data_IF_626527364971
#
_entry.id   IF_626527364971
#
_cell.length_a   1.000
_cell.length_b   1.000
_cell.length_c   1.000
_cell.angle_alpha   90.00
_cell.angle_beta   90.00
_cell.angle_gamma   90.00
#
_symmetry.space_group_name_H-M   'P 1'
#
loop_
_entity.id
_entity.type
_entity.pdbx_description
1 polymer ?
#
# COMPACT_ATOMS: atom_id res chain seq x y z
N UNK A 1 0.42 6.17 18.89
CA UNK A 1 0.62 6.78 17.57
C UNK A 1 -0.17 7.57 17.13
N UNK A 2 -1.61 8.04 17.57
CA UNK A 2 -2.19 9.02 18.17
C UNK A 2 -2.33 10.07 18.97
N UNK A 3 -0.82 9.84 19.55
CA UNK A 3 -0.40 11.01 21.16
C UNK A 3 -0.03 12.01 19.94
N UNK A 4 -0.64 13.48 20.30
CA UNK A 4 -0.44 14.28 20.05
C UNK A 4 1.36 14.86 19.90
N UNK A 5 1.92 14.16 21.18
CA UNK A 5 3.81 14.36 21.09
C UNK A 5 3.92 13.83 20.14
N UNK A 6 3.63 13.00 19.20
CA UNK A 6 4.11 11.92 17.99
C UNK A 6 3.78 12.28 16.64
N UNK A 7 2.43 13.31 16.72
CA UNK A 7 1.89 13.66 15.56
C UNK A 7 2.62 14.95 15.30
N UNK A 8 3.86 15.03 14.04
CA UNK A 8 4.60 16.03 14.18
C UNK A 8 3.77 16.46 12.70
N UNK A 9 3.22 16.33 11.91
CA UNK A 9 2.88 17.29 10.95
C UNK A 9 1.23 17.56 11.02
N UNK A 10 0.91 16.50 10.70
CA UNK A 10 -0.85 17.14 10.84
C UNK A 10 -1.50 16.32 12.43
N UNK A 11 -1.21 17.13 13.59
CA UNK A 11 -2.24 16.73 14.56
C UNK A 11 -3.47 16.37 14.28
N UNK A 12 -4.01 15.20 15.03
CA UNK A 12 -5.59 15.38 14.81
C UNK A 12 -6.26 14.81 13.81
N UNK A 13 -5.23 14.61 13.08
CA UNK A 13 -5.42 14.25 11.66
C UNK A 13 -5.31 12.32 11.41
N UNK A 14 -6.29 11.48 11.85
CA UNK A 14 -6.29 10.27 11.69
C UNK A 14 -7.81 9.78 11.98
N UNK A 15 -7.66 8.34 11.40
CA UNK A 15 -9.23 7.94 11.30
C UNK A 15 -9.28 7.15 12.77
N UNK A 16 -10.78 7.18 13.59
CA UNK A 16 -10.62 6.50 14.78
C UNK A 16 -11.16 5.26 14.57
N UNK A 17 -11.77 4.27 15.55
CA UNK A 17 -11.58 3.04 14.91
C UNK A 17 -12.72 2.65 14.42
N UNK A 18 -14.01 3.34 15.07
CA UNK A 18 -15.57 3.52 14.34
C UNK A 18 -15.06 4.32 12.77
N UNK A 19 -14.44 5.16 12.38
CA UNK A 19 -14.60 5.65 10.78
C UNK A 19 -14.06 4.33 10.16
N UNK A 20 -12.80 3.89 10.66
CA UNK A 20 -11.72 2.46 10.00
C UNK A 20 -12.89 1.61 9.75
N UNK A 21 -14.26 1.26 10.95
CA UNK A 21 -14.86 0.11 10.40
C UNK A 21 -16.22 0.49 9.37
N UNK A 22 -16.57 2.12 9.62
CA UNK A 22 -17.57 2.68 8.71
C UNK A 22 -16.62 2.51 6.87
N UNK A 23 -15.31 2.64 6.84
CA UNK A 23 -15.15 3.19 5.26
C UNK A 23 -14.86 1.10 5.21
N UNK A 24 -14.64 0.04 5.85
CA UNK A 24 -14.90 -1.21 5.39
C UNK A 24 -16.31 -1.62 5.03
N UNK A 25 -17.30 -1.29 5.94
CA UNK A 25 -18.77 -1.63 5.51
C UNK A 25 -19.11 -1.00 4.20
N UNK A 26 -18.63 0.41 4.09
CA UNK A 26 -19.06 1.44 2.71
C UNK A 26 -18.13 0.65 1.76
N UNK A 27 -17.05 0.32 1.86
CA UNK A 27 -16.17 -0.47 0.48
C UNK A 27 -16.73 -1.88 0.37
N UNK A 28 -17.54 -2.48 1.27
CA UNK A 28 -17.57 -3.98 1.10
C UNK A 28 -19.40 -3.32 0.51
N UNK A 29 -20.07 -2.67 0.97
CA UNK A 29 -21.16 -2.07 0.47
C UNK A 29 -21.50 -2.14 -0.89
N UNK A 30 -20.14 -1.30 -1.24
CA UNK A 30 -19.67 -1.29 -3.18
C UNK A 30 -19.05 -2.04 -3.83
N UNK A 31 -18.87 -3.46 -2.91
CA UNK A 31 -17.94 -4.35 -3.73
C UNK A 31 -16.32 -3.61 -4.14
N UNK A 32 -16.34 -2.81 -3.24
CA UNK A 32 -14.71 -3.04 -3.23
C UNK A 32 -13.76 -3.19 -2.21
N UNK A 33 -12.89 -3.89 -2.63
CA UNK A 33 -12.03 -4.88 -1.34
C UNK A 33 -11.15 -3.39 -1.03
N UNK A 34 -10.74 -3.21 0.43
CA UNK A 34 -9.87 -2.20 1.31
C UNK A 34 -8.77 -3.40 1.35
N UNK A 35 -8.01 -2.47 1.22
CA UNK A 35 -6.32 -2.99 1.31
C UNK A 35 -5.63 -2.19 2.36
N UNK A 36 -5.97 -2.23 3.57
CA UNK A 36 -5.26 -1.39 4.20
C UNK A 36 -3.87 -1.84 4.33
N UNK A 37 -2.73 -0.73 4.63
CA UNK A 37 -1.03 -1.21 4.18
C UNK A 37 -0.65 -0.02 5.68
N UNK A 38 0.16 -1.09 6.69
CA UNK A 38 1.18 -0.70 7.35
C UNK A 38 2.60 -0.80 6.98
N UNK A 39 3.56 0.04 6.71
CA UNK A 39 4.68 -0.12 5.54
C UNK A 39 5.77 -0.29 7.12
N UNK A 40 6.51 -1.59 6.47
CA UNK A 40 7.31 -2.04 7.17
C UNK A 40 8.68 -2.54 6.89
N UNK A 41 10.11 -2.53 7.48
CA UNK A 41 10.08 -1.81 8.50
C UNK A 41 10.62 -0.61 7.79
N UNK A 42 10.67 0.06 6.56
CA UNK A 42 10.66 1.32 5.73
C UNK A 42 9.69 2.41 6.49
N UNK A 43 9.83 3.56 5.96
CA UNK A 43 8.87 4.65 6.71
C UNK A 43 8.57 4.85 7.67
N UNK A 44 9.35 4.10 8.94
CA UNK A 44 8.98 3.80 10.20
C UNK A 44 9.17 5.32 11.29
N UNK A 45 9.72 6.63 10.86
CA UNK A 45 9.89 7.41 11.44
C UNK A 45 8.91 7.27 12.64
N UNK A 46 7.59 7.33 12.50
CA UNK A 46 6.59 7.71 13.71
C UNK A 46 6.78 7.13 14.75
N UNK A 47 6.89 5.71 14.20
CA UNK A 47 7.05 4.74 15.20
C UNK A 47 8.62 4.34 16.29
N UNK A 48 9.40 4.76 15.38
CA UNK A 48 10.46 4.97 16.26
C UNK A 48 10.42 6.08 17.20
N UNK A 49 9.91 7.21 16.73
CA UNK A 49 9.95 8.17 17.49
C UNK A 49 8.77 8.13 19.08
N UNK A 50 7.30 7.29 18.68
CA UNK A 50 6.77 6.46 19.75
C UNK A 50 7.27 5.95 20.53
N UNK A 51 8.06 4.79 20.04
CA UNK A 51 8.15 3.11 20.79
C UNK A 51 9.82 3.60 21.12
N UNK A 52 10.52 4.36 20.59
CA UNK A 52 12.36 4.13 20.81
C UNK A 52 12.72 2.99 20.36
N UNK A 53 11.97 2.10 19.61
CA UNK A 53 12.71 0.82 18.74
C UNK A 53 12.35 0.70 17.31
N UNK A 54 13.52 -0.05 16.22
CA UNK A 54 13.75 -0.01 15.13
C UNK A 54 12.46 -0.79 15.06
N UNK A 55 11.76 -1.02 14.09
CA UNK A 55 11.00 -1.81 13.89
C UNK A 55 11.16 -3.30 13.68
N UNK A 56 12.53 -3.65 13.49
CA UNK A 56 13.34 -5.15 13.14
C UNK A 56 14.19 -5.19 14.37
N UNK A 57 14.22 -4.56 15.07
CA UNK A 57 15.08 -5.02 17.06
C UNK A 57 13.99 -6.01 17.23
N UNK A 58 14.47 -7.02 18.44
CA UNK A 58 13.29 -8.04 18.81
C UNK A 58 12.06 -6.78 19.30
N UNK A 59 12.29 -5.86 20.32
CA UNK A 59 11.18 -5.37 20.84
C UNK A 59 10.15 -4.74 19.94
N UNK A 60 10.96 -3.94 19.10
CA UNK A 60 10.41 -3.77 18.17
C UNK A 60 9.18 -4.83 17.57
N UNK A 61 9.83 -5.60 16.96
CA UNK A 61 9.15 -6.61 16.64
C UNK A 61 7.94 -6.91 17.18
N UNK A 62 8.19 -7.37 18.68
CA UNK A 62 7.23 -6.97 19.15
C UNK A 62 5.75 -6.44 19.57
N UNK A 63 6.55 -4.86 19.92
CA UNK A 63 5.88 -4.03 19.28
C UNK A 63 4.63 -4.12 18.31
N UNK A 64 5.20 -4.17 17.21
CA UNK A 64 4.90 -4.43 15.97
C UNK A 64 3.61 -5.27 15.57
N UNK A 65 3.69 -6.58 16.23
CA UNK A 65 2.93 -7.85 16.26
C UNK A 65 1.59 -7.12 17.16
N UNK A 66 1.87 -6.44 17.95
CA UNK A 66 0.25 -5.95 19.15
C UNK A 66 -0.14 -4.93 17.72
N UNK A 67 0.64 -4.01 17.12
CA UNK A 67 0.05 -3.08 16.22
C UNK A 67 -0.56 -4.02 15.29
N UNK A 68 -0.37 -5.20 15.01
CA UNK A 68 -0.66 -5.68 13.43
C UNK A 68 -1.70 -6.53 14.05
N UNK A 69 -2.24 -6.82 14.95
CA UNK A 69 -3.34 -7.93 16.24
C UNK A 69 -4.55 -6.79 15.88
N UNK A 70 -4.52 -5.61 16.27
CA UNK A 70 -5.24 -3.73 16.36
C UNK A 70 -5.79 -4.16 15.11
N UNK A 71 -5.17 -3.61 13.89
CA UNK A 71 -5.36 -3.37 12.54
C UNK A 71 -5.79 -4.87 11.78
N UNK A 72 -5.54 -5.91 11.94
CA UNK A 72 -6.30 -7.09 11.72
C UNK A 72 -7.94 -7.56 12.13
N UNK A 73 -7.77 -6.80 13.58
CA UNK A 73 -9.20 -6.71 14.12
C UNK A 73 -10.18 -6.03 13.79
N UNK A 74 -9.66 -4.40 13.34
CA UNK A 74 -9.94 -3.23 13.16
C UNK A 74 -10.68 -3.47 11.87
N UNK A 75 -9.34 -4.10 10.86
CA UNK A 75 -10.03 -4.23 9.15
C UNK A 75 -10.04 -5.15 8.71
N UNK A 76 -11.70 -6.06 8.93
CA UNK A 76 -12.35 -7.42 8.66
C UNK A 76 -12.38 -6.87 6.96
N UNK A 77 -10.73 -7.50 6.53
CA UNK A 77 -10.50 -7.29 5.00
C UNK A 77 -9.84 -8.79 5.04
N UNK A 78 -9.44 -9.33 3.34
CA UNK A 78 -9.36 -10.80 3.09
C UNK A 78 -7.12 -10.17 3.30
N UNK A 79 -6.99 -8.70 2.87
CA UNK A 79 -5.54 -8.30 2.52
C UNK A 79 -4.98 -7.45 3.53
N UNK A 80 -3.78 -7.63 4.16
CA UNK A 80 -2.99 -6.51 4.70
C UNK A 80 -1.88 -6.51 3.90
N UNK A 81 -1.57 -5.27 3.09
CA UNK A 81 -0.15 -4.77 2.51
C UNK A 81 0.95 -4.48 3.34
N UNK A 82 2.08 -4.79 3.59
CA UNK A 82 2.99 -5.04 4.68
C UNK A 82 4.20 -3.86 4.00
N UNK A 83 4.03 -3.05 3.19
CA UNK A 83 5.65 -2.38 2.31
C UNK A 83 6.34 -2.97 2.02
N UNK A 84 7.46 -2.81 2.72
CA UNK A 84 8.69 -3.32 2.48
C UNK A 84 9.79 -2.55 1.25
N UNK A 85 9.28 -1.21 0.85
CA UNK A 85 9.85 -0.69 -0.06
C UNK A 85 11.26 0.23 1.03
N UNK A 86 12.13 0.67 -0.08
CA UNK A 86 13.31 1.80 0.21
C UNK A 86 13.51 1.59 1.49
N UNK A 87 14.36 0.28 1.94
CA UNK A 87 14.41 0.12 3.15
C UNK A 87 15.97 -0.95 3.00
N UNK A 88 17.06 -0.77 4.24
CA UNK A 88 17.73 -1.67 4.15
C UNK A 88 17.25 -2.84 5.26
N UNK A 89 17.29 -4.39 5.02
CA UNK A 89 16.79 -4.85 5.85
C UNK A 89 17.92 -5.75 7.14
N UNK A 90 18.11 -5.39 8.05
CA UNK A 90 19.08 -5.82 8.88
C UNK A 90 19.17 -7.07 9.68
N UNK A 91 17.87 -7.36 9.56
CA UNK A 91 17.11 -8.62 9.94
C UNK A 91 16.59 -9.37 9.15
N UNK A 92 17.17 -10.54 8.89
CA UNK A 92 16.50 -11.28 7.63
C UNK A 92 15.33 -11.96 7.97
N UNK A 93 15.52 -12.21 9.05
CA UNK A 93 14.06 -12.82 9.73
C UNK A 93 12.84 -11.69 9.63
N UNK A 94 12.69 -10.80 9.61
CA UNK A 94 11.77 -9.69 9.71
C UNK A 94 10.92 -10.21 8.82
N UNK A 95 11.02 -10.14 7.69
CA UNK A 95 10.17 -9.91 6.46
C UNK A 95 8.90 -11.33 6.92
N UNK A 96 9.82 -12.22 6.55
CA UNK A 96 9.17 -14.27 6.80
C UNK A 96 8.30 -13.86 8.25
N UNK A 97 9.14 -13.29 8.89
CA UNK A 97 8.10 -13.27 10.74
C UNK A 97 7.17 -12.87 10.49
N UNK A 98 6.56 -11.75 9.84
CA UNK A 98 5.81 -10.45 9.81
C UNK A 98 4.84 -11.14 9.01
N UNK A 99 4.88 -11.72 7.57
CA UNK A 99 4.33 -12.36 6.71
C UNK A 99 3.88 -13.52 7.16
N UNK A 100 4.27 -14.35 7.83
CA UNK A 100 3.75 -16.00 8.66
C UNK A 100 2.85 -15.06 9.87
N UNK A 101 3.30 -14.28 10.70
CA UNK A 101 2.44 -13.36 11.66
C UNK A 101 0.95 -12.68 10.99
N UNK A 102 0.91 -11.92 9.75
CA UNK A 102 -0.53 -11.60 9.51
C UNK A 102 -1.24 -12.81 8.85
N UNK A 103 -0.37 -13.73 7.86
CA UNK A 103 -1.17 -14.78 7.97
C UNK A 103 -1.53 -15.90 9.12
N UNK A 104 -0.83 -15.95 10.14
CA UNK A 104 -1.77 -16.42 11.12
C UNK A 104 -3.11 -15.74 11.61
N UNK A 105 -3.32 -14.51 11.25
CA UNK A 105 -4.22 -13.86 11.54
C UNK A 105 -5.85 -14.42 10.60
N UNK A 106 -5.51 -14.85 9.27
CA UNK A 106 -5.99 -15.18 8.47
C UNK A 106 -6.37 -14.08 7.30
N UNK A 107 -4.99 -13.57 7.70
CA UNK A 107 -5.41 -12.67 5.70
C UNK A 107 -4.12 -13.09 5.11
N UNK A 108 -4.57 -12.52 3.89
CA UNK A 108 -3.69 -12.74 2.54
C UNK A 108 -2.42 -11.33 2.52
N UNK A 109 -1.38 -11.32 2.13
CA UNK A 109 -0.28 -10.45 2.55
C UNK A 109 0.38 -9.58 1.20
N UNK A 110 0.23 -8.57 1.04
CA UNK A 110 0.76 -7.77 -0.14
C UNK A 110 2.06 -6.83 0.32
N UNK A 111 3.13 -6.71 -0.73
CA UNK A 111 4.01 -5.92 -0.73
C UNK A 111 4.58 -5.50 -1.39
N UNK A 112 5.39 -4.20 -1.38
CA UNK A 112 6.29 -4.07 -2.57
C UNK A 112 7.25 -4.59 -3.16
N UNK A 113 7.01 -3.86 -4.64
CA UNK A 113 8.29 -4.83 -5.85
C UNK A 113 8.53 -3.98 -6.40
N UNK A 114 9.89 -2.98 -5.89
CA UNK A 114 11.25 -3.33 -5.65
C UNK A 114 11.09 -3.21 -4.18
N UNK A 115 11.33 -4.29 -3.10
CA UNK A 115 11.33 -4.68 -2.08
C UNK A 115 12.09 -5.80 -1.01
N UNK A 116 11.36 -6.29 -0.70
CA UNK A 116 11.83 -7.59 -0.31
C UNK A 116 11.96 -8.58 -1.37
N UNK A 117 12.61 -9.56 -1.50
CA UNK A 117 13.24 -10.81 -2.15
C UNK A 117 12.30 -12.08 -2.15
N UNK A 118 11.18 -12.68 -2.57
CA UNK A 118 10.42 -13.18 -2.61
C UNK A 118 10.39 -14.49 -3.46
N UNK A 119 10.29 -15.90 -2.88
CA UNK A 119 10.28 -17.15 -3.27
C UNK A 119 8.69 -17.23 -3.47
N UNK A 120 8.24 -17.53 -4.99
CA UNK A 120 6.67 -18.62 -4.50
C UNK A 120 5.85 -19.45 -3.36
N UNK A 121 5.07 -18.30 -2.94
CA UNK A 121 4.34 -19.40 -1.64
C UNK A 121 4.89 -18.39 -0.41
N UNK A 122 6.31 -17.65 -0.64
CA UNK A 122 6.54 -16.80 0.78
C UNK A 122 5.33 -15.88 0.78
N UNK A 123 4.68 -15.10 -0.17
CA UNK A 123 4.18 -13.91 -0.40
C UNK A 123 2.41 -14.23 -0.85
N UNK A 124 1.66 -14.12 -0.69
CA UNK A 124 0.84 -13.38 -1.76
C UNK A 124 0.30 -13.10 -2.94
N UNK A 125 1.29 -11.62 -2.57
CA UNK A 125 1.07 -10.99 -3.54
C UNK A 125 1.48 -9.78 -3.64
N UNK A 126 2.62 -9.01 -4.77
CA UNK A 126 3.54 -8.12 -5.16
C UNK A 126 2.77 -6.86 -5.39
N UNK A 127 3.02 -5.72 -5.13
CA UNK A 127 2.38 -4.65 -6.34
C UNK A 127 3.90 -4.33 -6.55
N UNK A 128 3.81 -3.78 -7.79
CA UNK A 128 5.25 -3.01 -8.71
C UNK A 128 5.04 -1.73 -8.57
N UNK A 129 5.79 -1.04 -8.07
CA UNK A 129 5.73 0.77 -7.98
C UNK A 129 6.64 1.26 -8.82
N UNK A 130 7.87 0.48 -9.15
CA UNK A 130 8.77 1.22 -9.76
C UNK A 130 8.70 0.82 -11.26
N UNK A 131 9.84 1.57 -12.23
CA UNK A 131 10.03 0.62 -13.30
C UNK A 131 11.29 -0.20 -13.00
N UNK A 132 11.81 -0.73 -11.99
CA UNK A 132 12.80 -1.48 -11.64
C UNK A 132 12.15 -2.81 -10.94
N UNK A 133 10.99 -2.54 -10.72
CA UNK A 133 9.97 -3.63 -10.35
C UNK A 133 9.61 -4.84 -11.15
N UNK A 134 10.08 -6.31 -11.36
CA UNK A 134 9.81 -7.39 -12.31
C UNK A 134 8.78 -7.73 -11.18
N UNK A 135 8.03 -8.70 -12.11
CA UNK A 135 7.02 -9.75 -12.10
C UNK A 135 7.82 -11.42 -11.67
N UNK A 136 7.11 -11.57 -11.06
CA UNK A 136 7.91 -13.23 -10.51
C UNK A 136 7.10 -13.87 -11.11
N UNK A 137 7.35 -15.35 -11.90
CA UNK A 137 6.82 -16.43 -11.58
C UNK A 137 6.26 -16.51 -10.89
N UNK A 138 4.89 -17.41 -10.47
CA UNK A 138 4.31 -18.05 -9.58
C UNK A 138 4.04 -17.08 -8.27
N UNK A 139 4.11 -15.59 -8.51
CA UNK A 139 3.55 -14.49 -7.43
C UNK A 139 2.82 -14.20 -8.36
N UNK A 140 1.54 -13.67 -7.92
CA UNK A 140 0.43 -12.76 -8.50
C UNK A 140 1.07 -11.33 -8.10
N UNK A 141 0.83 -10.24 -9.28
CA UNK A 141 1.51 -8.99 -8.87
C UNK A 141 0.31 -8.04 -9.30
N UNK A 142 -0.06 -6.44 -8.80
CA UNK A 142 -0.54 -5.97 -9.01
C UNK A 142 0.17 -4.23 -9.55
N UNK A 143 0.00 -4.02 -11.01
CA UNK A 143 0.77 -2.83 -11.65
C UNK A 143 0.69 -1.93 -11.56
N UNK A 144 0.97 -0.98 -10.61
CA UNK A 144 1.09 0.39 -10.31
C UNK A 144 2.81 1.67 -10.74
N UNK A 145 2.90 1.15 -11.75
CA UNK A 145 4.63 1.17 -12.02
C UNK A 145 4.26 2.96 -13.08
N UNK A 146 3.42 2.70 -13.67
CA UNK A 146 2.94 3.84 -14.69
C UNK A 146 1.54 4.89 -13.84
N UNK A 147 1.10 4.55 -13.51
CA UNK A 147 0.02 4.91 -12.82
C UNK A 147 -0.33 5.68 -11.26
N UNK A 148 1.30 6.54 -11.46
CA UNK A 148 1.35 7.60 -9.82
C UNK A 148 0.78 9.08 -10.93
N UNK A 149 -0.30 9.60 -9.79
CA UNK A 149 -1.12 10.93 -10.23
C UNK A 149 -0.29 11.83 -9.65
N UNK A 150 0.83 11.99 -9.13
CA UNK A 150 2.04 13.00 -8.96
C UNK A 150 2.04 13.96 -9.67
N UNK A 151 1.72 13.53 -10.75
CA UNK A 151 1.92 14.65 -12.20
C UNK A 151 1.22 16.31 -12.43
N UNK A 152 1.68 17.12 -13.26
CA UNK A 152 0.95 18.46 -13.28
C UNK A 152 -0.44 18.43 -14.57
N UNK A 153 -0.08 17.09 -15.43
CA UNK A 153 -0.04 17.20 -16.57
C UNK A 153 -1.36 16.14 -16.82
N UNK A 154 -2.70 16.68 -16.57
CA UNK A 154 -4.20 16.18 -16.63
C UNK A 154 -4.27 15.21 -18.13
N UNK A 155 -4.03 16.17 -18.87
CA UNK A 155 -4.38 15.82 -20.55
C UNK A 155 -3.60 14.36 -20.62
N UNK A 156 -2.17 14.95 -20.69
CA UNK A 156 -1.14 14.15 -20.68
C UNK A 156 -1.56 12.55 -20.01
N UNK A 157 -1.86 12.56 -18.81
CA UNK A 157 -2.12 11.77 -18.01
C UNK A 157 -2.96 11.04 -18.52
N UNK A 158 -4.18 11.29 -18.90
CA UNK A 158 -5.19 10.68 -19.58
C UNK A 158 -5.18 9.83 -20.76
N UNK A 159 -4.08 10.33 -21.90
CA UNK A 159 -3.69 9.73 -22.72
C UNK A 159 -3.04 8.64 -22.46
N UNK A 160 -2.24 9.07 -21.55
CA UNK A 160 -0.83 7.95 -21.60
C UNK A 160 -1.34 6.76 -20.56
N UNK A 161 -2.52 7.18 -19.15
CA UNK A 161 -2.74 5.67 -19.17
C UNK A 161 -4.29 5.07 -20.12
N UNK A 162 -4.83 5.95 -20.90
CA UNK A 162 -5.42 5.13 -21.75
C UNK A 162 -4.88 4.40 -22.89
N UNK A 163 -3.63 4.62 -23.50
CA UNK A 163 -3.10 4.02 -23.64
C UNK A 163 -1.91 2.92 -23.31
N UNK A 164 -2.14 2.87 -21.94
CA UNK A 164 -1.18 2.03 -21.51
C UNK A 164 -0.81 0.37 -21.14
N UNK A 165 -0.64 -0.47 -21.22
CA UNK A 165 -0.39 -1.69 -21.06
C UNK A 165 -0.44 -2.28 -20.06
N UNK A 166 -0.93 -2.70 -19.07
CA UNK A 166 -1.13 -3.24 -17.90
C UNK A 166 0.06 -4.68 -17.98
N UNK A 167 1.24 -4.35 -17.22
CA UNK A 167 2.07 -5.24 -17.62
C UNK A 167 2.97 -5.35 -18.68
N UNK A 168 2.75 -3.95 -19.62
CA UNK A 168 3.12 -4.44 -21.37
C UNK A 168 2.62 -5.62 -22.10
N UNK A 169 1.17 -6.15 -21.17
CA UNK A 169 0.98 -7.15 -21.50
C UNK A 169 -0.40 -6.65 -22.66
N UNK A 170 -1.19 -7.49 -23.86
CA UNK A 170 -2.08 -7.49 -23.95
C UNK A 170 -3.38 -7.98 -23.85
N UNK A 171 -2.75 -9.23 -22.90
CA UNK A 171 -4.12 -10.07 -22.55
C UNK A 171 -3.68 -10.25 -20.92
N UNK A 172 -4.16 -10.20 -19.99
CA UNK A 172 -4.51 -10.87 -18.74
C UNK A 172 -3.90 -11.90 -18.33
N UNK A 173 -3.05 -12.45 -17.27
CA UNK A 173 -2.60 -14.05 -16.96
C UNK A 173 -3.24 -13.96 -15.29
N UNK A 174 -2.73 -15.15 -14.81
CA UNK A 174 -3.11 -15.71 -13.81
C UNK A 174 -2.14 -14.90 -12.72
N UNK A 175 -0.83 -14.64 -13.40
CA UNK A 175 0.62 -13.27 -12.61
C UNK A 175 0.11 -12.30 -12.53
N UNK A 176 -1.04 -11.72 -12.89
CA UNK A 176 -1.28 -10.68 -13.48
C UNK A 176 -2.61 -10.21 -12.69
N UNK A 177 -2.61 -9.81 -11.13
CA UNK A 177 -4.38 -9.53 -10.23
C UNK A 177 -4.88 -8.17 -10.51
N UNK A 178 -4.02 -7.54 -11.86
CA UNK A 178 -4.54 -6.38 -11.99
C UNK A 178 -3.72 -5.42 -11.75
N UNK A 179 -4.20 -3.58 -11.16
CA UNK A 179 -3.56 -2.41 -11.20
C UNK A 179 -4.03 -1.34 -10.44
N UNK A 180 -3.07 -0.54 -10.04
CA UNK A 180 -3.64 0.40 -8.78
C UNK A 180 -3.19 1.73 -9.53
N UNK A 181 -3.94 2.59 -9.35
CA UNK A 181 -3.50 4.48 -9.57
C UNK A 181 -3.70 4.40 -8.08
N UNK A 182 -2.51 5.30 -8.30
CA UNK A 182 -2.03 5.98 -6.97
C UNK A 182 -1.71 7.24 -6.77
N UNK A 183 -2.08 8.02 -6.20
CA UNK A 183 -1.80 9.33 -5.15
C UNK A 183 -1.27 9.58 -4.03
N UNK A 184 -0.01 9.79 -4.70
CA UNK A 184 1.26 10.53 -3.95
C UNK A 184 1.06 12.05 -3.26
N UNK A 185 1.25 12.32 -2.19
CA UNK A 185 1.04 13.46 -1.54
C UNK A 185 2.40 14.19 -1.31
N UNK A 186 3.25 13.57 -2.17
CA UNK A 186 4.59 14.35 -2.53
C UNK A 186 4.81 16.26 -2.94
N UNK A 187 3.63 16.16 -3.15
CA UNK A 187 3.21 17.68 -4.06
C UNK A 187 2.34 18.46 -2.88
N UNK A 188 2.51 19.70 -2.61
CA UNK A 188 2.34 20.39 -1.58
C UNK A 188 1.41 20.91 -1.91
N UNK A 189 0.07 20.76 -1.47
CA UNK A 189 -1.19 21.45 -1.71
C UNK A 189 -1.47 22.19 -0.47
N UNK A 190 -2.12 23.70 -1.01
CA UNK A 190 -2.68 24.96 -0.28
C UNK A 190 -4.11 24.24 0.89
N UNK A 191 -4.47 23.25 0.28
CA UNK A 191 -5.83 23.16 0.81
C UNK A 191 -5.72 21.19 1.23
N UNK A 192 -7.06 21.13 1.91
CA UNK A 192 -7.26 19.15 1.81
C UNK A 192 -7.75 19.08 0.38
N UNK A 193 -8.79 20.34 -0.19
CA UNK A 193 -9.41 20.13 -1.52
C UNK A 193 -8.71 19.97 -2.98
N UNK A 194 -7.34 20.48 -2.64
CA UNK A 194 -6.05 20.72 -3.62
C UNK A 194 -5.80 19.38 -3.72
N UNK A 195 -5.91 17.94 -2.54
CA UNK A 195 -5.11 16.97 -2.89
C UNK A 195 -6.26 16.44 -4.28
N UNK A 196 -7.54 16.51 -4.45
CA UNK A 196 -7.76 15.85 -5.30
C UNK A 196 -7.78 16.42 -6.61
N UNK A 197 -8.33 17.95 -6.33
CA UNK A 197 -8.33 18.78 -7.64
C UNK A 197 -6.60 19.13 -8.21
N UNK A 198 -5.75 19.32 -7.70
CA UNK A 198 -4.70 19.48 -8.29
C UNK A 198 -3.92 17.72 -8.39
N UNK A 199 -4.61 16.69 -8.21
CA UNK A 199 -3.63 15.25 -8.42
C UNK A 199 -4.36 14.55 -9.51
N UNK A 200 -5.25 15.24 -10.13
CA UNK A 200 -5.63 15.21 -11.85
C UNK A 200 -6.91 13.46 -11.26
N UNK A 201 -7.18 13.17 -10.23
CA UNK A 201 -7.92 12.15 -9.54
C UNK A 201 -9.22 11.52 -10.70
N UNK A 202 -10.08 12.60 -10.89
CA UNK A 202 -11.40 12.12 -11.30
C UNK A 202 -11.16 11.54 -12.88
N UNK A 203 -10.41 12.62 -13.51
CA UNK A 203 -10.93 12.42 -15.00
C UNK A 203 -9.67 11.24 -15.06
N UNK A 204 -8.54 11.08 -14.18
CA UNK A 204 -7.11 9.76 -14.85
C UNK A 204 -7.92 8.32 -14.26
N UNK A 205 -8.54 8.68 -13.39
CA UNK A 205 -9.46 7.51 -12.58
C UNK A 205 -10.73 6.58 -13.46
N UNK A 206 -11.40 7.38 -14.00
CA UNK A 206 -12.49 6.54 -15.49
C UNK A 206 -10.89 6.42 -16.61
N UNK A 207 -10.23 7.13 -17.03
CA UNK A 207 -9.35 6.16 -18.41
C UNK A 207 -8.80 5.33 -17.76
N UNK A 208 -8.70 5.25 -16.40
CA UNK A 208 -7.58 3.57 -16.35
C UNK A 208 -9.02 2.48 -15.86
N UNK A 209 -9.91 2.82 -15.55
CA UNK A 209 -11.23 1.96 -15.26
C UNK A 209 -11.09 1.24 -16.39
N UNK A 210 -11.54 2.36 -17.57
CA UNK A 210 -11.83 1.90 -18.96
C UNK A 210 -10.81 1.11 -19.97
N UNK A 211 -9.51 1.56 -18.88
CA UNK A 211 -8.10 0.84 -19.89
C UNK A 211 -8.24 -0.87 -18.91
N UNK A 212 -8.43 -0.76 -17.62
CA UNK A 212 -8.27 -1.58 -16.75
C UNK A 212 -9.52 -3.50 -17.02
N UNK A 213 -10.65 -2.96 -17.68
CA UNK A 213 -11.69 -3.61 -17.89
C UNK A 213 -11.33 -4.31 -19.52
#
# INVERSE_FOLDING_TARGET
LNDSANTTRMPGKYYTLEEAKELVAFCKAHHMTLIPEIDMPGHSAAFIRTFRHDMQSPEGMKILKLLMDEVCETFDVPYLHIGTDEVQFTNPRFVPEMVSYVRSKGKKVISWNPGWHYKPGEIDMTQLWSYRGKAQKGIPAIDSRFHYLNHFDTFGDIIALYNSRIYNKEQGSEDLAGTILAIWNDRLVSTEWGMIIENNFYPNMLAMAERAW
#
